data_IF_615419745597
#
_entry.id   IF_615419745597
#
_cell.length_a   1.000
_cell.length_b   1.000
_cell.length_c   1.000
_cell.angle_alpha   90.00
_cell.angle_beta   90.00
_cell.angle_gamma   90.00
#
_symmetry.space_group_name_H-M   'P 1'
#
loop_
_entity.id
_entity.type
_entity.pdbx_description
1 polymer ?
#
# COMPACT_ATOMS: atom_id res chain seq x y z
N UNK A 1 4.53 -3.00 -19.27
CA UNK A 1 4.35 -3.29 -18.26
C UNK A 1 2.41 -2.60 -17.81
N UNK A 2 1.81 -2.42 -18.28
CA UNK A 2 0.41 -1.68 -18.27
C UNK A 2 -0.67 -2.92 -18.09
N UNK A 3 -0.78 -3.69 -19.31
CA UNK A 3 -0.91 -4.79 -19.48
C UNK A 3 -1.29 -5.98 -18.42
N UNK A 4 -0.30 -6.26 -17.93
CA UNK A 4 -0.25 -6.67 -15.67
C UNK A 4 -0.65 -6.35 -15.08
N UNK A 5 -1.09 -5.36 -14.86
CA UNK A 5 -1.70 -4.59 -13.75
C UNK A 5 -3.39 -4.68 -13.85
N UNK A 6 -3.74 -4.33 -14.90
CA UNK A 6 -5.68 -4.30 -15.37
C UNK A 6 -5.85 -5.41 -15.37
N UNK A 7 -5.30 -6.74 -15.66
CA UNK A 7 -5.16 -8.38 -15.51
C UNK A 7 -5.35 -8.49 -13.81
N UNK A 8 -4.48 -8.01 -13.13
CA UNK A 8 -4.33 -8.41 -11.87
C UNK A 8 -5.71 -7.82 -11.49
N UNK A 9 -5.94 -6.60 -11.52
CA UNK A 9 -7.13 -6.29 -10.55
C UNK A 9 -8.50 -6.41 -11.24
N UNK A 10 -9.03 -6.57 -12.49
CA UNK A 10 -9.55 -7.47 -13.11
C UNK A 10 -10.05 -8.98 -12.21
N UNK A 11 -8.99 -10.09 -12.18
CA UNK A 11 -9.16 -11.04 -11.42
C UNK A 11 -9.18 -10.55 -9.72
N UNK A 12 -8.97 -10.18 -9.05
CA UNK A 12 -9.39 -9.91 -7.95
C UNK A 12 -10.22 -9.16 -8.08
N UNK A 13 -11.31 -8.67 -8.35
CA UNK A 13 -11.98 -7.39 -8.73
C UNK A 13 -13.30 -8.76 -8.66
N UNK A 14 -13.25 -9.59 -9.55
CA UNK A 14 -14.17 -11.09 -9.79
C UNK A 14 -14.69 -11.61 -8.61
N UNK A 15 -13.45 -11.92 -7.78
CA UNK A 15 -13.07 -12.94 -6.35
C UNK A 15 -13.65 -11.63 -5.24
N UNK A 16 -13.23 -10.62 -5.57
CA UNK A 16 -13.42 -9.78 -4.09
C UNK A 16 -13.82 -8.72 -4.79
N UNK A 17 -15.00 -7.25 -3.99
CA UNK A 17 -15.26 -6.24 -4.52
C UNK A 17 -14.62 -5.32 -3.44
N UNK A 18 -14.15 -5.30 -2.71
CA UNK A 18 -13.56 -4.51 -1.51
C UNK A 18 -12.76 -3.70 -1.23
N UNK A 19 -12.05 -3.09 -2.27
CA UNK A 19 -10.54 -2.81 -3.01
C UNK A 19 -10.84 -1.26 -3.68
N UNK A 20 -10.60 -0.23 -3.09
CA UNK A 20 -10.36 0.78 -4.10
C UNK A 20 -8.76 1.05 -4.49
N UNK A 21 -8.56 1.47 -5.70
CA UNK A 21 -7.39 1.24 -6.52
C UNK A 21 -6.95 2.77 -7.17
N UNK A 22 -5.70 3.58 -6.31
CA UNK A 22 -5.50 4.91 -6.62
C UNK A 22 -4.15 4.95 -7.19
N UNK A 23 -3.42 5.28 -8.25
CA UNK A 23 -2.25 4.76 -9.06
C UNK A 23 -1.82 6.06 -8.53
N UNK A 24 -0.95 6.48 -8.04
CA UNK A 24 -0.13 6.94 -7.10
C UNK A 24 1.73 6.65 -8.06
N UNK A 25 2.64 8.04 -8.29
CA UNK A 25 4.00 7.62 -8.88
C UNK A 25 4.66 8.42 -8.19
N UNK A 26 4.71 9.30 -7.16
CA UNK A 26 5.58 10.37 -6.74
C UNK A 26 6.58 10.02 -5.09
N UNK A 27 6.12 8.63 -4.87
CA UNK A 27 7.07 7.77 -3.77
C UNK A 27 7.27 6.33 -3.93
N UNK A 28 8.39 6.50 -3.84
CA UNK A 28 9.22 4.61 -3.47
C UNK A 28 8.84 3.58 -2.30
N UNK A 29 8.56 4.43 -0.92
CA UNK A 29 7.98 4.18 -0.07
C UNK A 29 6.74 3.38 0.40
N UNK A 30 6.92 2.77 1.07
CA UNK A 30 5.65 1.91 1.43
C UNK A 30 5.08 1.81 2.56
N UNK A 31 3.62 2.26 2.98
CA UNK A 31 2.88 2.54 3.93
C UNK A 31 1.52 1.49 4.19
N UNK A 32 1.16 1.08 5.43
CA UNK A 32 0.36 0.50 5.58
C UNK A 32 -0.17 1.57 7.02
N UNK A 33 -1.71 1.82 6.60
CA UNK A 33 -2.47 2.90 7.32
C UNK A 33 -3.48 1.52 7.84
N UNK A 34 -3.61 1.04 9.12
CA UNK A 34 -4.65 0.63 9.63
C UNK A 34 -5.61 1.30 10.06
N UNK A 35 -7.34 1.22 9.82
CA UNK A 35 -8.45 2.09 10.51
C UNK A 35 -8.38 3.36 9.90
N UNK A 36 -7.39 4.27 9.31
CA UNK A 36 -6.96 5.67 9.64
C UNK A 36 -6.56 6.27 10.67
N UNK A 37 -5.87 5.00 11.55
CA UNK A 37 -5.15 5.55 12.62
C UNK A 37 -3.80 4.91 13.08
N UNK A 38 -3.22 4.10 12.40
CA UNK A 38 -2.25 3.55 12.44
C UNK A 38 -1.76 3.56 11.31
N UNK A 39 -0.41 4.25 11.28
CA UNK A 39 0.89 4.41 10.10
C UNK A 39 1.66 3.28 10.25
N UNK A 40 2.04 2.23 9.83
CA UNK A 40 3.02 1.45 9.43
C UNK A 40 4.06 1.87 7.91
N UNK A 41 5.72 1.99 8.12
CA UNK A 41 6.29 2.19 7.44
C UNK A 41 7.38 0.75 6.82
N UNK A 42 7.09 0.50 6.06
CA UNK A 42 7.92 -1.12 5.19
C UNK A 42 8.73 -0.69 4.85
N UNK A 43 10.69 -1.32 5.10
CA UNK A 43 11.25 -1.05 4.35
C UNK A 43 11.68 -2.40 3.13
N UNK A 44 10.74 -3.45 3.09
CA UNK A 44 10.61 -4.25 2.30
C UNK A 44 9.13 -4.40 1.23
N UNK A 45 9.39 -5.43 0.28
CA UNK A 45 8.00 -5.33 -0.43
C UNK A 45 7.16 -6.37 0.61
N UNK A 46 5.94 -6.44 0.18
CA UNK A 46 4.79 -7.71 0.52
C UNK A 46 5.13 -8.87 0.42
N UNK A 47 5.65 -9.25 -1.15
CA UNK A 47 6.37 -10.45 -1.38
C UNK A 47 7.14 -10.72 -0.62
N UNK A 48 8.46 -9.95 0.13
CA UNK A 48 9.29 -10.76 0.70
C UNK A 48 9.48 -10.36 2.01
N UNK A 49 7.92 -10.31 2.59
CA UNK A 49 7.75 -10.13 4.01
C UNK A 49 7.59 -11.28 4.63
N UNK A 50 7.61 -12.21 3.87
CA UNK A 50 7.94 -13.83 4.83
C UNK A 50 8.57 -14.48 4.08
N UNK A 51 10.04 -14.44 3.26
CA UNK A 51 11.11 -14.63 3.42
C UNK A 51 12.04 -14.61 3.62
N UNK A 52 12.16 -13.01 4.06
CA UNK A 52 13.52 -12.55 4.88
C UNK A 52 13.02 -11.86 5.81
N UNK A 53 14.08 -11.24 6.74
CA UNK A 53 13.61 -10.22 7.76
C UNK A 53 13.80 -9.15 7.17
N UNK A 54 12.91 -8.16 7.93
CA UNK A 54 12.76 -6.80 7.19
C UNK A 54 12.18 -6.19 8.98
N UNK A 55 12.40 -4.82 9.02
CA UNK A 55 11.53 -3.97 9.75
C UNK A 55 10.22 -3.64 9.35
N UNK A 56 9.27 -3.25 10.59
CA UNK A 56 8.12 -2.14 10.57
C UNK A 56 8.51 -1.37 11.46
N UNK A 57 8.03 0.07 10.96
CA UNK A 57 7.83 1.32 11.95
C UNK A 57 6.87 1.73 12.16
N UNK A 58 6.65 1.75 13.23
CA UNK A 58 4.93 2.56 13.86
C UNK A 58 5.47 3.88 13.95
N UNK A 59 4.69 4.50 13.03
CA UNK A 59 5.14 6.38 12.72
C UNK A 59 3.94 7.43 13.42
N UNK A 60 4.22 7.64 14.28
CA UNK A 60 3.14 9.00 14.90
C UNK A 60 3.12 10.30 14.02
N UNK A 61 2.45 9.72 12.60
CA UNK A 61 1.85 10.87 11.96
C UNK A 61 0.86 11.44 11.57
N UNK A 62 0.06 12.41 11.31
CA UNK A 62 -1.26 12.77 11.33
C UNK A 62 -1.58 12.35 9.71
N UNK A 63 -2.45 11.41 9.76
CA UNK A 63 -2.89 10.57 9.25
C UNK A 63 -3.33 11.63 7.44
N UNK A 64 -4.27 12.59 8.58
CA UNK A 64 -5.07 13.34 6.95
C UNK A 64 -3.92 14.40 6.29
N UNK A 65 -2.51 14.58 6.92
CA UNK A 65 -1.90 15.35 6.43
C UNK A 65 -1.34 14.75 5.52
N UNK A 66 -0.86 12.89 5.78
CA UNK A 66 -0.06 11.79 4.89
C UNK A 66 -1.15 11.76 3.47
N UNK A 67 -2.31 11.67 3.55
CA UNK A 67 -3.22 11.17 2.80
C UNK A 67 -3.53 12.69 1.99
N UNK A 68 -3.80 14.03 2.16
CA UNK A 68 -3.11 15.05 1.54
C UNK A 68 -2.03 14.78 0.64
N UNK A 69 -0.90 14.69 0.81
CA UNK A 69 0.46 14.36 0.27
C UNK A 69 -0.08 13.50 -1.39
N UNK A 70 -1.01 12.32 -1.31
CA UNK A 70 -1.23 10.99 -2.37
C UNK A 70 -2.69 11.52 -2.76
N UNK A 71 -3.40 13.28 -2.81
CA UNK A 71 -4.08 13.36 -3.71
C UNK A 71 -3.62 14.47 -5.00
#
# INVERSE_FOLDING_TARGET
MKLVKEYFIIKYSKQYDNITLKIFKNSHDRFIILDKKDIYHIGASLKDLGKKWFAFSKMNLDIDELIKKLN
#
